data_IF_874021747635
#
_entry.id   IF_874021747635
#
_cell.length_a   1.000
_cell.length_b   1.000
_cell.length_c   1.000
_cell.angle_alpha   90.00
_cell.angle_beta   90.00
_cell.angle_gamma   90.00
#
_symmetry.space_group_name_H-M   'P 1'
#
loop_
_entity.id
_entity.type
_entity.pdbx_description
1 polymer ?
#
# COMPACT_ATOMS: atom_id res chain seq x y z
N UNK A 1 38.61 12.84 -27.75
CA UNK A 1 38.64 13.32 -26.57
C UNK A 1 37.14 12.15 -26.32
N UNK A 2 37.37 11.14 -24.80
CA UNK A 2 36.54 10.97 -24.23
C UNK A 2 35.72 11.60 -23.48
N UNK A 3 34.48 11.59 -24.02
CA UNK A 3 33.06 12.00 -23.00
C UNK A 3 33.16 11.86 -21.56
N UNK A 4 32.99 12.14 -20.47
CA UNK A 4 32.52 11.47 -18.99
C UNK A 4 31.42 11.42 -18.58
N UNK A 5 30.54 10.45 -19.28
CA UNK A 5 29.17 10.37 -18.84
C UNK A 5 28.68 9.14 -17.99
N UNK A 6 27.81 9.90 -16.81
CA UNK A 6 27.34 8.55 -16.54
C UNK A 6 26.13 7.52 -16.90
N UNK A 7 26.53 6.59 -17.34
CA UNK A 7 25.82 5.42 -18.08
C UNK A 7 25.05 4.65 -17.06
N UNK A 8 24.75 4.79 -15.74
CA UNK A 8 24.46 3.98 -14.50
C UNK A 8 23.00 3.62 -14.80
N UNK A 9 22.41 4.44 -15.57
CA UNK A 9 20.92 4.80 -15.76
C UNK A 9 20.55 4.75 -16.72
N UNK A 10 21.52 4.55 -17.98
CA UNK A 10 20.83 4.39 -19.25
C UNK A 10 19.32 3.51 -19.51
N UNK A 11 20.15 1.86 -19.41
CA UNK A 11 18.80 0.83 -19.02
C UNK A 11 17.55 1.18 -18.16
N UNK A 12 16.76 1.45 -18.64
CA UNK A 12 15.63 1.43 -17.73
C UNK A 12 14.82 0.17 -17.38
N UNK A 13 14.49 -0.19 -16.08
CA UNK A 13 14.00 -1.43 -16.11
C UNK A 13 12.88 -1.64 -15.94
N UNK A 14 12.40 -1.93 -17.32
CA UNK A 14 10.61 -1.89 -17.43
C UNK A 14 10.43 -3.26 -18.62
N UNK A 15 9.03 -3.69 -18.26
CA UNK A 15 8.62 -4.91 -19.07
C UNK A 15 8.28 -3.86 -20.28
N UNK A 16 8.31 -4.50 -21.60
CA UNK A 16 8.10 -3.88 -23.11
C UNK A 16 6.93 -5.05 -23.79
N UNK A 17 6.89 -6.02 -22.93
CA UNK A 17 6.31 -7.16 -23.56
C UNK A 17 5.41 -8.09 -22.30
N UNK A 18 4.66 -9.00 -22.72
CA UNK A 18 4.41 -10.15 -21.70
C UNK A 18 5.29 -11.18 -21.37
N UNK A 19 6.10 -11.87 -20.66
CA UNK A 19 6.81 -12.85 -20.61
C UNK A 19 6.19 -14.19 -20.48
N UNK A 20 5.00 -14.14 -20.55
CA UNK A 20 4.04 -15.09 -21.11
C UNK A 20 3.62 -15.41 -22.44
N UNK A 21 4.09 -16.93 -23.21
CA UNK A 21 3.32 -16.88 -24.48
C UNK A 21 2.09 -17.44 -24.88
N UNK A 22 1.27 -17.31 -23.87
CA UNK A 22 -0.28 -17.72 -23.77
C UNK A 22 -0.66 -16.53 -25.37
N UNK A 23 -1.45 -17.15 -26.53
CA UNK A 23 -1.92 -16.13 -27.63
C UNK A 23 -2.67 -15.49 -27.55
N UNK A 24 -3.48 -15.83 -26.51
CA UNK A 24 -4.98 -15.05 -26.14
C UNK A 24 -4.50 -13.87 -25.52
N UNK A 25 -3.52 -13.72 -24.24
CA UNK A 25 -2.92 -12.52 -23.78
C UNK A 25 -1.81 -12.01 -24.99
N UNK A 26 -1.31 -12.13 -25.96
CA UNK A 26 -0.68 -11.42 -26.66
C UNK A 26 -1.48 -10.76 -27.65
N UNK A 27 -2.48 -11.80 -28.13
CA UNK A 27 -3.73 -10.83 -28.84
C UNK A 27 -4.67 -9.44 -28.17
N UNK A 28 -5.04 -9.63 -26.71
CA UNK A 28 -5.11 -8.40 -25.88
C UNK A 28 -4.40 -7.74 -25.85
N UNK A 29 -2.73 -7.61 -25.98
CA UNK A 29 -1.88 -6.89 -25.63
C UNK A 29 -1.71 -6.34 -26.96
N UNK A 30 -1.66 -6.71 -28.46
CA UNK A 30 -1.70 -6.23 -29.58
C UNK A 30 -2.78 -5.30 -29.76
N UNK A 31 -4.57 -5.58 -29.18
CA UNK A 31 -5.23 -4.53 -29.34
C UNK A 31 -5.04 -4.08 -28.41
N UNK A 32 -4.54 -3.74 -26.95
CA UNK A 32 -4.64 -2.01 -26.13
C UNK A 32 -3.14 -1.64 -26.58
N UNK A 33 -2.25 -2.81 -27.28
CA UNK A 33 -0.97 -1.72 -27.97
C UNK A 33 -1.85 -1.00 -29.46
N UNK A 34 -2.60 -1.28 -29.93
CA UNK A 34 -3.23 -0.48 -30.85
C UNK A 34 -3.96 0.72 -30.10
N UNK A 35 -5.28 0.63 -29.19
CA UNK A 35 -5.91 1.43 -28.72
C UNK A 35 -4.81 2.36 -27.64
N UNK A 36 -3.56 2.06 -27.13
CA UNK A 36 -2.74 3.05 -26.16
C UNK A 36 -2.18 4.11 -26.92
N UNK A 37 -2.25 3.78 -28.30
CA UNK A 37 -1.01 4.34 -29.70
C UNK A 37 -2.09 5.33 -30.20
N UNK A 38 -3.21 4.95 -30.56
CA UNK A 38 -3.91 5.82 -31.19
C UNK A 38 -5.37 6.31 -30.98
N UNK A 39 -5.48 5.85 -29.28
CA UNK A 39 -6.43 6.83 -28.21
C UNK A 39 -5.29 7.67 -27.19
N UNK A 40 -5.81 8.71 -27.05
CA UNK A 40 -5.14 9.88 -25.90
C UNK A 40 -5.69 9.36 -24.28
N UNK A 41 -6.25 7.97 -24.14
CA UNK A 41 -6.88 7.97 -23.15
C UNK A 41 -5.39 7.31 -22.35
N UNK A 42 -5.42 7.57 -20.58
CA UNK A 42 -4.91 7.13 -20.00
C UNK A 42 -4.86 5.77 -19.46
N UNK A 43 -6.22 5.53 -20.06
CA UNK A 43 -6.45 4.11 -19.26
C UNK A 43 -6.15 3.27 -19.72
N UNK A 44 -6.18 3.24 -21.43
CA UNK A 44 -5.25 2.33 -21.87
C UNK A 44 -4.49 1.97 -21.97
N UNK A 45 -3.44 2.69 -21.72
CA UNK A 45 -1.77 2.92 -21.37
C UNK A 45 -1.79 1.97 -20.32
N UNK A 46 -2.73 2.49 -19.19
CA UNK A 46 -2.33 1.53 -18.12
C UNK A 46 -2.99 0.16 -17.98
N UNK A 47 -3.92 -0.36 -18.76
CA UNK A 47 -4.36 -1.53 -18.94
C UNK A 47 -3.05 -2.21 -19.60
N UNK A 48 -2.50 -1.35 -20.99
CA UNK A 48 -1.64 -2.10 -21.54
C UNK A 48 -0.16 -2.47 -20.50
N UNK A 49 0.40 -1.78 -19.67
CA UNK A 49 1.08 -1.66 -18.49
C UNK A 49 0.74 -2.97 -17.42
N UNK A 50 -0.34 -3.06 -17.24
CA UNK A 50 -0.90 -4.27 -16.45
C UNK A 50 -0.99 -5.37 -17.23
N UNK A 51 -1.04 -5.69 -18.66
CA UNK A 51 -1.12 -6.91 -19.57
C UNK A 51 0.44 -7.16 -19.16
N UNK A 52 1.51 -6.74 -18.98
CA UNK A 52 2.80 -7.02 -18.85
C UNK A 52 3.40 -7.75 -17.87
N UNK A 53 2.38 -7.06 -16.67
CA UNK A 53 2.71 -7.64 -15.26
C UNK A 53 2.50 -9.11 -15.19
N UNK A 54 3.79 -9.46 -14.32
CA UNK A 54 3.89 -10.60 -13.90
C UNK A 54 3.07 -11.28 -12.62
N UNK A 55 2.49 -12.57 -12.53
CA UNK A 55 1.27 -13.14 -11.72
C UNK A 55 1.10 -12.51 -10.35
N UNK A 56 2.92 -12.45 -9.61
CA UNK A 56 2.70 -11.92 -8.50
C UNK A 56 2.38 -10.10 -8.46
N UNK A 57 2.22 -9.45 -9.58
CA UNK A 57 2.19 -8.00 -9.60
C UNK A 57 0.61 -7.95 -9.87
N UNK A 58 -0.35 -9.26 -10.67
CA UNK A 58 -1.48 -9.43 -11.01
C UNK A 58 -2.12 -9.96 -9.63
N UNK A 59 -2.43 -9.92 -8.71
CA UNK A 59 -2.67 -10.88 -7.33
C UNK A 59 -4.41 -10.83 -7.41
N UNK A 60 -4.79 -11.73 -7.07
CA UNK A 60 -6.47 -11.75 -7.50
C UNK A 60 -6.95 -10.70 -6.17
N UNK A 61 -8.58 -10.34 -6.79
CA UNK A 61 -9.29 -9.74 -6.55
C UNK A 61 -10.25 -10.78 -6.04
N UNK A 62 -10.89 -10.48 -4.93
CA UNK A 62 -12.05 -11.21 -4.68
C UNK A 62 -13.44 -10.49 -4.74
N UNK A 63 -14.53 -10.72 -4.87
CA UNK A 63 -15.61 -10.31 -4.91
C UNK A 63 -16.53 -9.01 -4.22
N UNK A 64 -16.18 -9.27 -2.72
CA UNK A 64 -16.23 -8.50 -1.31
C UNK A 64 -15.76 -7.25 -1.40
N UNK A 65 -13.95 -7.74 -2.20
CA UNK A 65 -13.52 -6.00 -2.35
C UNK A 65 -13.98 -5.72 -3.29
N UNK A 66 -14.45 -5.97 -4.65
CA UNK A 66 -14.96 -5.27 -5.72
C UNK A 66 -16.38 -4.43 -5.48
N UNK A 67 -17.50 -5.22 -4.54
CA UNK A 67 -18.44 -5.00 -3.54
C UNK A 67 -18.64 -3.55 -2.69
N UNK A 68 -17.24 -4.16 -2.46
CA UNK A 68 -16.96 -2.52 -1.25
C UNK A 68 -16.14 -1.51 -2.07
N UNK A 69 -15.17 -1.45 -3.05
CA UNK A 69 -15.46 -0.51 -3.81
C UNK A 69 -16.42 0.46 -4.61
N UNK A 70 -16.94 -0.93 -5.05
CA UNK A 70 -18.80 -0.38 -5.96
C UNK A 70 -19.35 0.31 -5.11
N UNK A 71 -19.89 0.05 -3.93
CA UNK A 71 -20.58 1.26 -3.02
C UNK A 71 -20.04 2.26 -2.64
N UNK A 72 -18.98 2.44 -3.00
CA UNK A 72 -18.87 4.12 -2.75
C UNK A 72 -18.95 5.29 -3.78
N UNK A 73 -19.46 6.61 -3.09
CA UNK A 73 -20.52 7.32 -4.11
C UNK A 73 -19.35 8.12 -5.39
N UNK A 74 -20.53 7.83 -6.41
CA UNK A 74 -19.79 7.84 -7.78
C UNK A 74 -18.96 6.74 -8.62
N UNK A 75 -19.37 5.70 -8.22
CA UNK A 75 -19.28 3.85 -8.82
C UNK A 75 -20.11 3.45 -9.34
N UNK A 76 -21.76 3.96 -9.13
CA UNK A 76 -22.70 3.84 -10.00
C UNK A 76 -22.81 3.70 -11.35
N UNK A 77 -23.62 2.38 -11.61
CA UNK A 77 -23.40 1.68 -13.32
C UNK A 77 -21.92 1.44 -13.47
N UNK A 78 -20.86 1.72 -12.72
CA UNK A 78 -19.54 2.00 -13.45
C UNK A 78 -18.58 0.36 -13.85
N UNK A 79 -18.30 0.03 -14.95
CA UNK A 79 -17.48 -1.16 -15.13
C UNK A 79 -16.25 -1.39 -13.87
N UNK A 80 -16.50 -2.42 -13.03
CA UNK A 80 -15.11 -2.42 -12.89
C UNK A 80 -14.26 -3.26 -13.33
N UNK A 81 -13.01 -2.59 -13.26
CA UNK A 81 -11.84 -3.60 -14.30
C UNK A 81 -10.71 -3.92 -13.83
N UNK A 82 -10.89 -5.23 -13.92
CA UNK A 82 -9.54 -5.95 -12.99
C UNK A 82 -8.42 -6.81 -13.89
N UNK A 83 -7.47 -6.73 -13.93
CA UNK A 83 -6.20 -7.33 -14.78
C UNK A 83 -5.53 -8.14 -14.52
N UNK A 84 -6.67 -9.15 -13.97
CA UNK A 84 -6.48 -10.06 -13.32
C UNK A 84 -7.21 -11.33 -12.71
N UNK A 85 -7.11 -12.18 -11.86
CA UNK A 85 -8.26 -12.89 -11.61
C UNK A 85 -9.16 -12.39 -10.59
N UNK A 86 -10.15 -13.18 -10.64
CA UNK A 86 -11.59 -12.38 -9.96
C UNK A 86 -12.01 -14.12 -8.79
N UNK A 87 -11.83 -13.51 -7.85
CA UNK A 87 -12.07 -14.44 -6.71
C UNK A 87 -13.08 -14.58 -6.02
N UNK A 88 -14.39 -15.82 -5.54
CA UNK A 88 -15.22 -15.85 -4.94
C UNK A 88 -14.89 -15.56 -3.42
N UNK A 89 -15.79 -15.00 -2.61
CA UNK A 89 -15.55 -14.92 -1.22
C UNK A 89 -16.74 -15.94 -0.44
N UNK A 90 -16.88 -16.16 0.18
CA UNK A 90 -18.42 -16.70 0.94
C UNK A 90 -18.37 -15.95 1.81
N UNK A 91 -17.84 -15.22 2.15
CA UNK A 91 -18.30 -14.75 3.58
C UNK A 91 -19.43 -13.66 3.67
N UNK A 92 -19.40 -13.19 2.13
CA UNK A 92 -20.06 -12.09 1.60
C UNK A 92 -21.49 -13.02 1.22
N UNK A 93 -22.90 -12.28 1.67
CA UNK A 93 -23.28 -13.52 1.68
C UNK A 93 -24.70 -12.79 0.26
N UNK A 94 -25.12 -12.00 0.23
CA UNK A 94 -25.51 -11.04 -0.70
C UNK A 94 -24.34 -10.25 -1.58
N UNK A 95 -24.62 -10.80 -2.95
CA UNK A 95 -23.36 -10.16 -4.42
C UNK A 95 -24.51 -9.26 -4.90
N UNK A 96 -24.36 -7.70 -4.41
CA UNK A 96 -24.92 -6.61 -5.32
C UNK A 96 -24.80 -7.09 -6.88
N UNK A 97 -25.69 -6.17 -7.64
CA UNK A 97 -25.03 -6.10 -9.29
C UNK A 97 -24.37 -5.88 -9.77
N UNK A 98 -23.39 -6.55 -10.08
CA UNK A 98 -22.10 -5.94 -10.36
C UNK A 98 -21.66 -5.85 -12.11
N UNK A 99 -21.25 -5.11 -12.59
CA UNK A 99 -20.69 -5.42 -13.99
C UNK A 99 -19.80 -5.20 -14.16
N UNK A 100 -18.61 -6.49 -14.50
CA UNK A 100 -17.37 -6.64 -14.12
C UNK A 100 -16.52 -7.60 -15.33
N UNK A 101 -15.18 -6.73 -15.81
CA UNK A 101 -14.26 -7.49 -16.83
C UNK A 101 -13.32 -7.91 -15.87
N UNK A 102 -12.54 -9.02 -16.63
CA UNK A 102 -11.34 -9.45 -15.79
C UNK A 102 -11.12 -10.57 -16.87
N UNK A 103 -9.58 -10.92 -16.75
CA UNK A 103 -8.77 -11.68 -18.06
C UNK A 103 -9.18 -13.51 -17.43
N UNK A 104 -9.60 -13.99 -16.14
CA UNK A 104 -10.48 -14.87 -15.56
C UNK A 104 -10.99 -14.89 -14.31
N UNK A 105 -12.35 -15.87 -14.30
CA UNK A 105 -12.83 -15.32 -13.00
C UNK A 105 -13.00 -16.99 -12.49
N UNK A 106 -12.85 -17.26 -11.58
CA UNK A 106 -13.60 -18.70 -10.40
C UNK A 106 -14.42 -18.96 -10.99
N UNK A 107 -14.72 -20.10 -11.06
CA UNK A 107 -16.52 -20.76 -11.09
C UNK A 107 -17.36 -20.01 -10.14
N UNK A 108 -17.36 -20.12 -8.97
CA UNK A 108 -18.19 -19.71 -8.10
C UNK A 108 -18.35 -18.21 -7.92
N UNK A 109 -17.54 -17.47 -8.53
CA UNK A 109 -17.50 -16.03 -8.59
C UNK A 109 -18.41 -15.59 -9.83
N UNK A 110 -17.87 -16.66 -11.35
CA UNK A 110 -18.96 -16.30 -12.24
C UNK A 110 -20.16 -16.20 -12.21
N UNK A 111 -20.98 -17.92 -11.24
CA UNK A 111 -22.25 -18.53 -10.81
C UNK A 111 -22.92 -17.07 -10.01
N UNK A 112 -21.83 -16.37 -8.91
CA UNK A 112 -22.96 -15.67 -8.38
C UNK A 112 -23.14 -14.59 -8.75
N UNK A 113 -22.27 -14.08 -9.74
CA UNK A 113 -22.39 -12.31 -10.09
C UNK A 113 -23.55 -12.41 -11.14
N UNK A 114 -23.82 -13.71 -11.79
CA UNK A 114 -24.70 -14.01 -12.32
C UNK A 114 -26.61 -13.80 -11.85
N UNK A 115 -25.93 -14.95 -10.63
CA UNK A 115 -27.45 -15.13 -10.13
C UNK A 115 -27.74 -14.15 -9.65
N UNK A 116 -26.94 -12.74 -9.38
CA UNK A 116 -27.24 -11.76 -8.85
C UNK A 116 -28.19 -10.88 -9.83
N UNK A 117 -27.57 -11.23 -10.98
CA UNK A 117 -28.18 -10.63 -12.33
C UNK A 117 -27.07 -9.33 -12.55
N UNK A 118 -25.83 -9.67 -12.35
CA UNK A 118 -24.63 -9.13 -12.65
C UNK A 118 -24.24 -9.37 -14.34
N UNK A 119 -22.85 -8.49 -14.65
CA UNK A 119 -22.51 -8.86 -15.99
C UNK A 119 -20.92 -9.52 -16.25
N UNK A 120 -20.78 -10.18 -16.75
CA UNK A 120 -19.07 -10.96 -16.48
C UNK A 120 -18.79 -10.47 -18.22
N UNK A 121 -17.84 -9.65 -18.16
CA UNK A 121 -17.55 -9.11 -19.32
C UNK A 121 -15.65 -9.43 -20.06
N UNK A 122 -15.29 -9.62 -21.02
CA UNK A 122 -13.81 -9.81 -21.72
C UNK A 122 -13.00 -8.73 -21.69
N UNK A 123 -11.62 -8.81 -22.21
CA UNK A 123 -11.30 -7.46 -22.58
C UNK A 123 -11.42 -6.67 -23.92
N UNK A 124 -11.40 -7.45 -24.42
CA UNK A 124 -12.34 -7.52 -25.98
C UNK A 124 -13.19 -6.82 -25.86
N UNK A 125 -14.51 -7.26 -25.35
CA UNK A 125 -15.71 -6.92 -25.13
C UNK A 125 -15.85 -5.80 -24.84
N UNK A 126 -14.51 -5.36 -23.46
CA UNK A 126 -14.69 -3.91 -22.89
C UNK A 126 -14.41 -2.76 -23.72
N UNK A 127 -13.53 -3.45 -25.05
CA UNK A 127 -12.49 -2.80 -25.85
C UNK A 127 -13.34 -2.05 -26.86
N UNK A 128 -14.47 -2.93 -27.06
CA UNK A 128 -15.75 -2.41 -27.88
C UNK A 128 -16.80 -1.30 -27.66
N UNK A 129 -16.99 -1.94 -26.09
CA UNK A 129 -18.08 -0.97 -25.20
C UNK A 129 -17.25 0.16 -25.27
N UNK A 130 -16.21 0.36 -24.55
CA UNK A 130 -15.95 1.63 -24.34
C UNK A 130 -14.00 2.07 -24.61
N UNK A 131 -13.86 2.07 -25.61
CA UNK A 131 -12.57 2.13 -26.57
C UNK A 131 -11.78 3.40 -25.69
N UNK A 132 -12.09 4.27 -24.73
CA UNK A 132 -11.62 4.99 -24.23
C UNK A 132 -11.58 5.00 -22.67
N UNK A 133 -12.14 3.71 -21.87
CA UNK A 133 -12.57 3.89 -20.38
C UNK A 133 -13.56 4.10 -19.94
N UNK A 134 -14.25 5.05 -20.45
CA UNK A 134 -15.41 5.88 -20.07
C UNK A 134 -16.06 5.20 -18.94
N UNK A 135 -16.47 5.44 -18.01
CA UNK A 135 -17.65 4.95 -16.23
C UNK A 135 -16.91 3.59 -16.18
N UNK A 136 -15.67 3.74 -16.20
CA UNK A 136 -14.74 2.41 -15.59
C UNK A 136 -14.02 2.10 -14.04
N UNK A 137 -14.05 1.74 -13.72
CA UNK A 137 -13.21 1.96 -12.47
C UNK A 137 -12.58 0.54 -12.44
N UNK A 138 -10.98 1.19 -12.30
CA UNK A 138 -9.99 0.21 -12.66
C UNK A 138 -9.21 -0.15 -11.10
N UNK A 139 -9.33 -1.16 -10.68
CA UNK A 139 -8.93 -2.16 -9.47
C UNK A 139 -7.49 -3.28 -9.53
N UNK A 140 -6.74 -3.15 -8.81
CA UNK A 140 -5.94 -3.71 -8.11
C UNK A 140 -6.04 -4.78 -6.65
N UNK A 141 -5.98 -6.14 -7.03
CA UNK A 141 -5.84 -6.53 -5.31
C UNK A 141 -4.42 -6.57 -4.93
N UNK A 142 -4.29 -7.15 -3.84
CA UNK A 142 -3.39 -6.68 -2.55
C UNK A 142 -1.96 -7.52 -2.75
N UNK A 143 -1.37 -6.46 -3.27
CA UNK A 143 0.61 -6.73 -3.49
C UNK A 143 0.91 -7.49 -2.12
N UNK A 144 1.02 -6.99 -0.70
CA UNK A 144 1.23 -7.05 0.19
C UNK A 144 1.19 -8.50 1.02
N UNK A 145 -0.03 -9.07 0.79
CA UNK A 145 -0.53 -9.86 1.83
C UNK A 145 -0.07 -11.20 1.52
N UNK A 146 1.04 -11.47 1.03
CA UNK A 146 1.71 -12.73 0.56
C UNK A 146 2.74 -12.61 1.36
N UNK A 147 2.66 -14.32 2.09
CA UNK A 147 3.52 -14.60 3.04
C UNK A 147 5.37 -14.40 3.03
N UNK A 148 5.80 -14.56 1.82
CA UNK A 148 6.82 -13.97 1.05
C UNK A 148 6.90 -12.09 1.73
N UNK A 149 6.31 -11.94 1.45
CA UNK A 149 6.42 -10.38 2.02
C UNK A 149 6.51 -9.77 3.20
N UNK A 150 6.18 -10.77 3.94
CA UNK A 150 6.17 -10.78 5.71
C UNK A 150 7.32 -11.23 6.04
N UNK A 151 8.33 -11.32 5.53
CA UNK A 151 9.82 -12.20 5.77
C UNK A 151 10.48 -10.67 5.18
N UNK A 152 9.95 -9.59 4.48
CA UNK A 152 10.93 -8.87 3.57
C UNK A 152 10.62 -7.71 4.82
N UNK A 153 11.92 -6.54 5.12
CA UNK A 153 11.94 -6.09 5.72
C UNK A 153 13.16 -5.59 6.28
N UNK A 154 13.41 -5.00 7.67
CA UNK A 154 14.32 -4.93 8.98
C UNK A 154 14.54 -6.39 9.39
N UNK A 155 15.83 -6.55 9.75
CA UNK A 155 15.92 -7.90 10.07
C UNK A 155 15.61 -8.21 11.04
N UNK A 156 14.78 -9.58 10.98
CA UNK A 156 13.97 -10.25 12.83
C UNK A 156 14.64 -9.39 14.44
N UNK A 157 15.99 -9.71 13.99
CA UNK A 157 16.76 -8.93 15.21
C UNK A 157 16.91 -7.84 15.67
N UNK A 158 16.49 -6.79 14.85
CA UNK A 158 16.52 -5.12 14.58
C UNK A 158 15.35 -4.32 15.76
N UNK A 159 15.42 -3.53 16.65
CA UNK A 159 14.85 -3.19 17.62
C UNK A 159 13.81 -2.56 16.17
N UNK A 160 12.41 -2.58 16.68
CA UNK A 160 11.31 -2.06 16.06
C UNK A 160 10.65 -2.63 15.16
N UNK A 161 11.59 -4.31 14.54
CA UNK A 161 11.58 -5.21 13.21
C UNK A 161 9.75 -5.89 13.29
N UNK A 162 9.33 -6.13 12.39
CA UNK A 162 7.84 -6.69 13.02
C UNK A 162 8.15 -7.85 11.63
N UNK A 163 9.69 -8.15 11.45
CA UNK A 163 9.47 -9.14 10.03
C UNK A 163 9.48 -10.46 10.63
N UNK A 164 8.60 -11.09 10.38
CA UNK A 164 8.40 -12.78 10.27
C UNK A 164 10.31 -13.69 9.85
N UNK A 165 10.61 -14.08 11.19
CA UNK A 165 11.62 -15.04 10.68
C UNK A 165 11.56 -16.06 10.27
N UNK A 166 12.70 -16.46 9.43
CA UNK A 166 12.53 -17.89 8.69
C UNK A 166 12.63 -18.95 9.54
N UNK A 167 11.83 -20.16 9.73
CA UNK A 167 11.44 -21.01 10.46
C UNK A 167 10.96 -21.95 9.74
N UNK A 168 11.36 -23.32 9.80
CA UNK A 168 10.72 -24.83 10.12
C UNK A 168 9.28 -25.09 10.14
N UNK A 169 9.50 -24.93 11.77
CA UNK A 169 8.78 -25.45 12.33
C UNK A 169 8.43 -24.73 13.20
N UNK A 170 6.79 -24.07 13.49
CA UNK A 170 6.51 -23.07 14.33
C UNK A 170 5.79 -23.77 15.65
N UNK A 171 6.52 -23.48 17.01
CA UNK A 171 6.75 -24.06 18.28
C UNK A 171 7.23 -23.11 19.77
N UNK A 172 7.04 -23.78 20.82
CA UNK A 172 7.13 -23.32 21.98
C UNK A 172 9.24 -23.22 22.26
N UNK A 173 9.60 -24.37 21.40
CA UNK A 173 11.11 -24.59 21.26
C UNK A 173 11.94 -23.84 19.52
N UNK A 174 11.29 -23.35 18.89
CA UNK A 174 11.91 -22.82 17.83
C UNK A 174 11.92 -21.44 17.70
N UNK A 175 12.53 -20.52 17.85
CA UNK A 175 13.14 -19.35 17.90
C UNK A 175 12.25 -18.31 18.77
N UNK A 176 11.47 -18.63 19.93
CA UNK A 176 11.57 -17.89 20.89
C UNK A 176 11.72 -17.69 22.19
N UNK A 177 12.97 -17.88 22.68
CA UNK A 177 13.54 -17.75 23.83
C UNK A 177 14.06 -16.28 23.77
N UNK A 178 15.52 -16.61 23.65
CA UNK A 178 16.43 -15.57 23.98
C UNK A 178 16.06 -14.48 22.39
N UNK A 179 16.17 -13.08 23.05
CA UNK A 179 15.90 -11.67 21.93
C UNK A 179 14.55 -11.78 21.73
N UNK A 180 13.56 -12.40 22.01
CA UNK A 180 12.00 -12.38 22.19
C UNK A 180 11.31 -11.97 23.17
N UNK A 181 11.92 -12.40 24.14
CA UNK A 181 11.50 -12.23 25.91
C UNK A 181 12.82 -11.45 26.89
N UNK A 182 11.92 -10.65 27.66
CA UNK A 182 12.47 -10.07 28.67
C UNK A 182 13.46 -11.07 29.40
N UNK A 183 12.62 -12.26 29.54
CA UNK A 183 13.40 -13.02 30.70
C UNK A 183 14.52 -13.51 30.19
N UNK A 184 14.78 -13.13 29.12
CA UNK A 184 16.15 -14.65 28.30
C UNK A 184 17.13 -13.56 27.85
N UNK A 185 17.83 -12.73 28.57
CA UNK A 185 18.85 -11.95 28.36
C UNK A 185 18.22 -10.61 27.44
N UNK A 186 17.65 -10.60 26.75
CA UNK A 186 17.21 -9.26 26.12
C UNK A 186 15.75 -9.51 25.12
N UNK A 187 15.07 -8.25 24.74
CA UNK A 187 13.98 -8.22 24.49
C UNK A 187 13.99 -7.30 23.07
N UNK A 188 13.87 -7.54 22.10
CA UNK A 188 13.82 -6.84 20.81
C UNK A 188 12.31 -5.99 21.35
N UNK A 189 12.92 -4.81 21.15
CA UNK A 189 11.62 -3.11 21.22
C UNK A 189 11.09 -3.39 20.38
N UNK A 190 9.58 -3.75 20.57
CA UNK A 190 8.49 -3.25 20.13
C UNK A 190 7.82 -2.18 19.94
N UNK A 191 7.19 -1.65 18.92
CA UNK A 191 7.00 0.06 19.68
C UNK A 191 5.50 -0.44 20.23
N UNK A 192 5.07 0.41 21.22
CA UNK A 192 3.75 0.53 21.71
C UNK A 192 3.43 1.80 21.37
N UNK A 193 2.64 2.17 19.75
CA UNK A 193 2.35 3.60 19.70
C UNK A 193 1.12 3.38 20.62
N UNK A 194 0.56 3.79 21.82
CA UNK A 194 -0.04 4.16 22.34
C UNK A 194 -0.60 5.67 21.65
N UNK A 195 -1.65 5.63 20.39
CA UNK A 195 -1.95 7.03 20.22
C UNK A 195 -3.14 7.28 21.17
N UNK A 196 -2.71 8.22 22.43
CA UNK A 196 -3.55 8.54 23.20
C UNK A 196 -4.44 9.41 22.55
N UNK A 197 -5.30 9.36 21.93
CA UNK A 197 -5.98 10.66 21.20
C UNK A 197 -7.04 11.38 22.55
N UNK A 198 -5.87 12.17 23.00
CA UNK A 198 -6.51 13.61 24.00
C UNK A 198 -7.10 14.17 23.18
N UNK A 199 -8.54 14.20 23.11
CA UNK A 199 -9.47 14.97 22.65
C UNK A 199 -9.73 16.19 22.78
N UNK A 200 -8.87 16.87 24.02
CA UNK A 200 -9.07 18.29 24.81
C UNK A 200 -8.00 19.11 25.04
N UNK A 201 -6.86 19.06 24.36
CA UNK A 201 -5.89 19.89 24.66
C UNK A 201 -5.42 19.95 23.72
N UNK A 202 -5.13 21.24 22.75
CA UNK A 202 -4.08 21.69 21.43
C UNK A 202 -2.78 22.12 21.49
N UNK A 203 -1.93 21.37 22.14
CA UNK A 203 -0.75 21.25 22.27
C UNK A 203 0.64 19.94 22.20
N UNK A 204 0.93 19.75 20.98
CA UNK A 204 2.00 18.99 20.76
C UNK A 204 2.98 19.05 21.89
N UNK A 205 2.82 18.47 22.87
CA UNK A 205 4.50 17.93 23.68
C UNK A 205 4.99 16.39 24.05
N UNK A 206 5.79 16.50 23.02
CA UNK A 206 6.97 15.12 23.35
C UNK A 206 6.80 15.39 24.42
N UNK A 207 6.63 14.71 25.52
CA UNK A 207 7.81 13.98 26.49
C UNK A 207 8.17 13.16 26.26
N UNK A 208 9.64 13.09 25.84
CA UNK A 208 10.11 11.26 25.74
C UNK A 208 10.58 10.86 27.59
N UNK A 209 9.70 10.47 28.03
CA UNK A 209 9.91 9.75 29.35
C UNK A 209 10.38 8.30 29.19
N UNK A 210 11.91 8.16 29.60
CA UNK A 210 13.00 7.06 28.92
C UNK A 210 12.75 6.23 30.35
N UNK A 211 11.55 5.34 30.63
CA UNK A 211 11.70 4.03 32.00
C UNK A 211 12.42 3.72 31.39
N UNK A 212 14.03 3.40 31.87
CA UNK A 212 14.27 2.63 32.36
C UNK A 212 14.31 2.24 33.82
N UNK A 213 13.43 1.40 33.98
CA UNK A 213 13.23 0.40 35.56
C UNK A 213 14.53 -0.59 35.42
N UNK A 214 15.82 -0.08 35.53
CA UNK A 214 16.51 -1.26 36.48
C UNK A 214 15.83 -1.07 37.95
N UNK A 215 16.13 -2.28 38.06
CA UNK A 215 15.89 -2.89 39.63
C UNK A 215 16.99 -3.36 40.02
N UNK A 216 17.65 -3.17 41.20
CA UNK A 216 18.61 -3.70 42.26
C UNK A 216 19.74 -2.93 41.77
N UNK A 217 19.80 -1.47 43.41
CA UNK A 217 21.08 -1.23 44.07
C UNK A 217 20.43 0.22 44.94
N UNK A 218 20.06 -0.18 46.03
CA UNK A 218 19.90 0.42 47.15
C UNK A 218 20.92 1.98 47.05
N UNK A 219 20.35 3.15 47.26
CA UNK A 219 21.34 4.67 47.26
C UNK A 219 21.76 4.70 48.76
N UNK A 220 22.95 3.66 48.85
CA UNK A 220 23.59 4.58 50.41
C UNK A 220 24.64 5.61 49.56
N UNK A 221 24.86 6.51 50.76
CA UNK A 221 26.14 7.58 50.34
C UNK A 221 25.83 8.69 49.06
N UNK A 222 25.48 9.72 49.00
CA UNK A 222 25.55 10.98 48.58
C UNK A 222 26.68 11.26 47.88
N UNK A 223 26.92 11.77 47.17
CA UNK A 223 28.17 12.31 45.86
C UNK A 223 27.60 13.72 44.49
N UNK A 224 27.54 14.17 45.20
CA UNK A 224 27.49 15.90 44.42
C UNK A 224 28.08 15.93 43.26
N UNK A 225 27.66 15.39 42.06
CA UNK A 225 28.33 15.50 41.14
C UNK A 225 27.74 16.97 40.17
N UNK A 226 28.61 18.11 40.29
CA UNK A 226 28.71 19.42 39.95
C UNK A 226 29.13 19.15 38.14
N UNK A 227 27.78 19.54 37.39
CA UNK A 227 28.21 19.89 36.13
C UNK A 227 28.56 20.97 35.75
N UNK A 228 29.81 21.15 35.46
CA UNK A 228 30.31 22.19 34.89
C UNK A 228 29.79 23.08 33.64
N UNK A 229 28.94 24.58 33.94
CA UNK A 229 28.68 24.83 32.95
C UNK A 229 29.12 25.26 31.32
N UNK A 230 29.00 24.32 30.24
CA UNK A 230 29.67 24.65 29.31
C UNK A 230 28.94 25.68 28.23
N UNK A 231 29.10 26.21 27.72
CA UNK A 231 28.77 27.47 26.90
C UNK A 231 27.85 27.39 26.26
N UNK A 232 26.61 27.75 25.88
CA UNK A 232 25.49 27.84 24.81
C UNK A 232 26.14 28.70 23.84
N UNK A 233 26.59 28.17 22.57
CA UNK A 233 26.26 29.05 21.54
C UNK A 233 25.16 28.93 20.64
N UNK A 234 24.09 29.92 20.38
CA UNK A 234 23.12 30.12 19.97
C UNK A 234 23.55 30.59 18.61
N UNK A 235 22.38 29.72 17.94
CA UNK A 235 22.83 29.89 16.28
C UNK A 235 21.74 31.21 16.00
N UNK A 236 21.27 32.36 15.82
CA UNK A 236 20.52 32.50 14.88
C UNK A 236 19.85 32.36 13.63
N UNK A 237 18.50 32.02 13.54
CA UNK A 237 18.06 31.68 12.31
C UNK A 237 17.83 32.75 11.70
N UNK A 238 18.17 32.87 11.02
CA UNK A 238 17.82 34.38 9.73
C UNK A 238 16.35 34.08 9.38
N UNK A 239 15.49 34.68 9.58
CA UNK A 239 14.07 35.02 9.07
C UNK A 239 14.24 36.17 7.65
N UNK A 240 14.55 35.51 6.39
CA UNK A 240 14.65 36.01 5.17
C UNK A 240 12.39 36.35 4.93
N UNK A 241 12.28 37.85 5.28
CA UNK A 241 11.28 38.36 4.38
C UNK A 241 10.41 37.57 3.58
N UNK A 242 9.02 38.02 3.76
CA UNK A 242 7.75 38.44 3.24
C UNK A 242 7.71 38.70 1.81
N UNK A 243 6.75 38.10 0.94
CA UNK A 243 5.45 38.32 0.25
C UNK A 243 4.04 38.27 0.73
N UNK A 244 3.24 39.81 0.37
CA UNK A 244 1.80 39.89 0.60
C UNK A 244 1.22 39.18 0.07
N UNK A 245 -0.09 38.73 0.69
CA UNK A 245 -1.29 39.80 0.11
C UNK A 245 -2.50 38.98 -0.02
N UNK A 246 -3.74 39.35 0.78
CA UNK A 246 -5.10 38.95 0.62
C UNK A 246 -6.13 37.80 0.51
N UNK A 247 -6.62 37.52 1.82
CA UNK A 247 -7.88 36.96 2.23
C UNK A 247 -8.89 37.79 2.38
N UNK A 248 -9.38 38.51 1.86
CA UNK A 248 -10.79 39.80 2.38
C UNK A 248 -11.92 38.93 1.33
N UNK A 249 -12.80 38.23 1.93
CA UNK A 249 -13.93 38.02 1.97
C UNK A 249 -14.53 37.51 3.48
N UNK A 250 -15.75 39.14 3.59
CA UNK A 250 -16.40 38.79 4.39
C UNK A 250 -17.36 37.33 5.18
N UNK A 251 -17.64 37.58 6.73
CA UNK A 251 -18.26 37.21 7.38
C UNK A 251 -19.60 38.17 7.15
N UNK A 252 -20.87 37.18 6.83
CA UNK A 252 -22.22 38.51 7.27
C UNK A 252 -23.23 37.00 8.13
N UNK A 253 -23.19 37.54 9.37
CA UNK A 253 -24.42 36.60 10.24
C UNK A 253 -25.93 37.26 9.85
N UNK A 254 -26.94 36.69 10.09
CA UNK A 254 -28.56 36.65 10.15
C UNK A 254 -29.01 36.85 8.79
N UNK A 255 -30.03 36.04 8.38
CA UNK A 255 -31.06 35.95 10.00
C UNK A 255 -31.64 34.20 9.27
#
# INVERSE_FOLDING_TARGET
MGIDINHRYDKKKRRTEPVSQDPYLRLLVKLYRFLARRTSSKFNQVVLKRLFMSKINRPPVSISRIARRMKKPGCEDKICVVVGTITDDIRLIEVPKLKVCALRLTEGARTRILKSGGEVITFDQLALRSPTGKKTVLLQGPRKSREACKHMGRAPGVPHSTTKPYVRSKGRKFERARGRRASCGYKELQVKHEIEHDFSRGAVVAHLFQKSKIRGSNPTSGQVLRHRLGRRRELPIKCSSAVLCDKTVRTSWGT
#
